data_IF_294726492816
#
_entry.id   IF_294726492816
#
_cell.length_a   1.000
_cell.length_b   1.000
_cell.length_c   1.000
_cell.angle_alpha   90.00
_cell.angle_beta   90.00
_cell.angle_gamma   90.00
#
_symmetry.space_group_name_H-M   'P 1'
#
loop_
_entity.id
_entity.type
_entity.pdbx_description
1 polymer ?
#
# COMPACT_ATOMS: atom_id res chain seq x y z
N UNK A 1 -57.76 59.55 -61.10
CA UNK A 1 -58.68 58.22 -61.28
C UNK A 1 -58.17 57.68 -62.59
N UNK A 2 -57.83 56.71 -63.44
CA UNK A 2 -57.87 56.39 -64.76
C UNK A 2 -56.45 56.94 -65.40
N UNK A 3 -55.81 55.46 -65.47
CA UNK A 3 -54.59 55.84 -66.87
C UNK A 3 -55.39 54.79 -67.76
N UNK A 4 -55.40 55.44 -69.38
CA UNK A 4 -55.75 54.65 -70.16
C UNK A 4 -54.82 53.45 -70.59
N UNK A 5 -55.07 52.26 -71.27
CA UNK A 5 -54.38 50.83 -71.86
C UNK A 5 -52.97 50.52 -72.11
N UNK A 6 -52.25 49.52 -71.90
CA UNK A 6 -51.92 48.91 -72.75
C UNK A 6 -52.32 47.30 -72.87
N UNK A 7 -53.02 47.20 -74.16
CA UNK A 7 -53.14 45.92 -75.31
C UNK A 7 -52.00 46.32 -76.15
N UNK A 8 -51.04 45.92 -75.20
CA UNK A 8 -49.80 45.59 -76.79
C UNK A 8 -49.51 44.29 -76.44
N UNK A 9 -50.01 43.58 -77.71
CA UNK A 9 -50.21 42.35 -77.65
C UNK A 9 -48.71 42.11 -78.39
N UNK A 10 -47.76 42.99 -78.27
CA UNK A 10 -46.44 41.79 -78.69
C UNK A 10 -45.40 41.31 -79.03
N UNK A 11 -45.60 40.69 -77.13
CA UNK A 11 -44.35 40.29 -76.89
C UNK A 11 -44.54 38.68 -76.60
N UNK A 12 -45.37 37.78 -77.19
CA UNK A 12 -45.74 36.55 -76.94
C UNK A 12 -44.37 35.59 -77.78
N UNK A 13 -43.09 35.18 -77.21
CA UNK A 13 -42.01 34.29 -78.00
C UNK A 13 -43.20 32.83 -77.52
N UNK A 14 -43.51 32.31 -79.12
CA UNK A 14 -44.04 31.44 -79.39
C UNK A 14 -44.16 30.18 -78.81
N UNK A 15 -44.89 29.05 -79.17
CA UNK A 15 -44.33 27.52 -78.41
C UNK A 15 -43.61 27.27 -79.66
N UNK A 16 -42.27 27.52 -79.26
CA UNK A 16 -41.48 26.36 -79.95
C UNK A 16 -41.44 24.83 -79.46
N UNK A 17 -42.59 24.22 -79.95
CA UNK A 17 -42.27 22.80 -79.59
C UNK A 17 -40.80 22.18 -80.40
N UNK A 18 -39.49 22.37 -79.90
CA UNK A 18 -38.30 22.16 -80.17
C UNK A 18 -38.42 21.24 -79.27
N UNK A 19 -37.74 20.09 -79.88
CA UNK A 19 -37.25 18.98 -78.98
C UNK A 19 -35.78 19.70 -78.07
N UNK A 20 -36.12 19.57 -77.37
CA UNK A 20 -34.87 19.33 -76.11
C UNK A 20 -33.61 19.27 -77.20
N UNK A 21 -33.22 20.23 -77.51
CA UNK A 21 -31.31 20.74 -78.01
C UNK A 21 -30.89 20.41 -76.91
N UNK A 22 -29.77 19.10 -77.18
CA UNK A 22 -29.06 18.51 -76.50
C UNK A 22 -27.76 19.31 -76.01
N UNK A 23 -27.94 20.02 -75.30
CA UNK A 23 -26.85 21.21 -74.80
C UNK A 23 -26.68 20.91 -73.23
N UNK A 24 -25.86 19.68 -72.74
CA UNK A 24 -25.30 20.17 -71.50
C UNK A 24 -25.17 21.34 -71.24
N UNK A 25 -25.41 22.07 -70.08
CA UNK A 25 -25.04 23.27 -69.67
C UNK A 25 -23.93 22.98 -68.16
N UNK A 26 -23.22 24.19 -68.36
CA UNK A 26 -21.91 24.52 -67.70
C UNK A 26 -22.58 24.37 -65.63
N UNK A 27 -23.80 24.43 -65.46
CA UNK A 27 -24.34 24.27 -64.38
C UNK A 27 -24.79 22.65 -64.22
N UNK A 28 -25.13 22.19 -65.05
CA UNK A 28 -25.76 20.39 -65.24
C UNK A 28 -24.25 19.81 -64.90
N UNK A 29 -23.12 20.24 -65.57
CA UNK A 29 -21.23 19.77 -65.65
C UNK A 29 -21.38 20.09 -64.48
N UNK A 30 -21.43 20.77 -63.53
CA UNK A 30 -20.84 21.26 -62.19
C UNK A 30 -21.99 20.46 -61.41
N UNK A 31 -23.21 20.25 -61.36
CA UNK A 31 -23.53 19.15 -60.31
C UNK A 31 -23.39 17.66 -60.92
N UNK A 32 -23.53 17.25 -61.78
CA UNK A 32 -22.73 15.91 -61.81
C UNK A 32 -21.53 15.46 -61.71
N UNK A 33 -20.51 16.72 -62.20
CA UNK A 33 -18.96 16.32 -61.58
C UNK A 33 -19.28 16.23 -59.65
N UNK A 34 -19.91 17.24 -59.39
CA UNK A 34 -20.32 16.99 -57.31
C UNK A 34 -20.72 15.51 -57.12
N UNK A 35 -21.84 14.84 -58.26
CA UNK A 35 -22.39 13.95 -57.84
C UNK A 35 -21.17 13.09 -58.01
N UNK A 36 -20.35 12.61 -58.83
CA UNK A 36 -19.30 11.95 -59.16
C UNK A 36 -18.31 11.61 -57.91
N UNK A 37 -17.89 13.01 -57.50
CA UNK A 37 -17.19 12.92 -56.42
C UNK A 37 -17.65 12.47 -55.45
N UNK A 38 -18.83 12.62 -54.86
CA UNK A 38 -19.89 12.14 -53.48
C UNK A 38 -19.97 10.81 -53.82
N UNK A 39 -20.00 10.38 -55.22
CA UNK A 39 -20.08 8.87 -55.25
C UNK A 39 -19.07 7.94 -55.31
N UNK A 40 -17.85 8.54 -55.76
CA UNK A 40 -16.50 8.48 -55.28
C UNK A 40 -16.08 8.00 -53.99
N UNK A 41 -16.71 9.20 -53.24
CA UNK A 41 -16.28 9.05 -52.01
C UNK A 41 -16.50 8.17 -50.95
N UNK A 42 -18.36 7.69 -51.14
CA UNK A 42 -19.03 6.98 -50.50
C UNK A 42 -18.64 5.45 -51.08
N UNK A 43 -18.37 5.15 -52.14
CA UNK A 43 -17.61 4.55 -52.45
C UNK A 43 -16.22 3.53 -52.08
N UNK A 44 -15.65 5.02 -52.38
CA UNK A 44 -13.70 4.41 -51.31
C UNK A 44 -14.36 3.94 -49.90
N UNK A 45 -14.98 4.67 -49.36
CA UNK A 45 -16.03 4.82 -47.58
C UNK A 45 -15.92 3.02 -47.69
N UNK A 46 -17.11 2.61 -48.47
CA UNK A 46 -17.73 1.74 -48.56
C UNK A 46 -16.56 0.35 -48.40
N UNK A 47 -15.64 0.34 -49.45
CA UNK A 47 -14.21 -0.11 -49.98
C UNK A 47 -13.44 -0.44 -48.23
N UNK A 48 -13.35 0.68 -47.40
CA UNK A 48 -12.89 1.07 -46.06
C UNK A 48 -13.37 0.27 -45.44
N UNK A 49 -14.61 0.32 -45.25
CA UNK A 49 -14.78 -0.29 -44.16
C UNK A 49 -14.74 -1.78 -44.55
N UNK A 50 -15.71 -2.24 -45.79
CA UNK A 50 -15.63 -3.87 -46.65
C UNK A 50 -13.65 -4.30 -46.01
N UNK A 51 -12.85 -3.60 -46.34
CA UNK A 51 -11.54 -3.75 -45.87
C UNK A 51 -11.44 -4.59 -44.23
N UNK A 52 -12.13 -3.15 -43.75
CA UNK A 52 -11.77 -3.27 -42.33
C UNK A 52 -13.08 -4.50 -41.30
N UNK A 53 -14.05 -5.22 -42.09
CA UNK A 53 -14.67 -6.10 -41.87
C UNK A 53 -16.09 -5.24 -40.93
N UNK A 54 -16.60 -4.12 -41.45
CA UNK A 54 -17.61 -3.25 -41.11
C UNK A 54 -18.48 -3.30 -41.72
N UNK A 55 -19.68 -3.44 -41.72
CA UNK A 55 -21.13 -3.44 -42.23
C UNK A 55 -21.04 -1.82 -43.01
N UNK A 56 -21.15 -1.18 -41.70
CA UNK A 56 -21.65 0.36 -41.82
C UNK A 56 -20.47 1.28 -41.04
N UNK A 57 -20.20 2.59 -41.07
CA UNK A 57 -19.74 3.50 -40.39
C UNK A 57 -20.30 3.50 -39.29
N UNK A 58 -21.39 3.07 -38.68
CA UNK A 58 -21.59 3.74 -37.15
C UNK A 58 -21.68 1.83 -37.01
N UNK A 59 -21.33 0.71 -36.95
CA UNK A 59 -20.75 0.50 -36.57
C UNK A 59 -19.38 0.26 -36.10
N UNK A 60 -18.29 0.74 -37.11
CA UNK A 60 -17.00 1.09 -36.93
C UNK A 60 -16.73 1.99 -35.57
N UNK A 61 -17.97 3.00 -35.37
CA UNK A 61 -18.29 4.07 -34.61
C UNK A 61 -18.33 2.96 -33.13
N UNK A 62 -19.51 2.62 -33.26
CA UNK A 62 -19.96 1.90 -31.88
C UNK A 62 -18.37 0.66 -31.53
N UNK A 63 -18.02 0.17 -32.69
CA UNK A 63 -16.77 -0.57 -31.80
C UNK A 63 -15.43 0.32 -31.32
N UNK A 64 -15.34 0.90 -31.53
CA UNK A 64 -14.10 2.12 -31.59
C UNK A 64 -14.21 2.85 -29.83
N UNK A 65 -15.49 3.46 -30.04
CA UNK A 65 -16.53 3.41 -28.41
C UNK A 65 -15.99 2.52 -27.61
N UNK A 66 -16.66 1.35 -27.55
CA UNK A 66 -16.40 -0.02 -26.80
C UNK A 66 -15.12 0.03 -26.53
N UNK A 67 -14.80 -0.55 -27.33
CA UNK A 67 -12.85 -0.04 -27.23
C UNK A 67 -12.59 0.73 -26.31
N UNK A 68 -12.65 2.34 -26.51
CA UNK A 68 -11.93 3.13 -26.06
C UNK A 68 -12.36 2.63 -24.70
N UNK A 69 -13.54 2.68 -23.84
CA UNK A 69 -14.22 2.54 -23.13
C UNK A 69 -13.96 1.37 -21.99
N UNK A 70 -13.42 0.28 -23.02
CA UNK A 70 -13.07 -0.45 -22.21
C UNK A 70 -11.40 -0.61 -21.77
N UNK A 71 -10.78 -0.16 -22.66
CA UNK A 71 -9.52 0.11 -22.47
C UNK A 71 -9.42 1.13 -21.15
N UNK A 72 -10.01 2.20 -21.36
CA UNK A 72 -10.42 3.63 -19.83
C UNK A 72 -11.03 2.66 -18.57
N UNK A 73 -11.82 1.87 -18.97
CA UNK A 73 -11.84 0.87 -17.87
C UNK A 73 -10.80 0.10 -17.04
N UNK A 74 -10.06 -0.57 -18.52
CA UNK A 74 -8.68 -1.26 -17.64
C UNK A 74 -7.82 -0.35 -17.27
N UNK A 75 -7.67 0.77 -18.08
CA UNK A 75 -6.32 1.68 -17.05
C UNK A 75 -6.93 2.20 -15.91
N UNK A 76 -7.78 2.61 -15.73
CA UNK A 76 -8.49 2.64 -14.13
C UNK A 76 -8.51 1.76 -12.91
N UNK A 77 -8.88 -0.32 -13.53
CA UNK A 77 -8.84 -0.75 -12.76
C UNK A 77 -7.29 -1.22 -12.38
N UNK A 78 -6.20 -0.90 -13.19
CA UNK A 78 -4.93 -1.13 -13.12
C UNK A 78 -4.46 -0.03 -11.69
N UNK A 79 -4.70 1.28 -12.38
CA UNK A 79 -4.45 2.56 -11.30
C UNK A 79 -5.30 1.86 -10.23
N UNK A 80 -6.18 1.65 -10.01
CA UNK A 80 -6.57 1.33 -8.59
C UNK A 80 -6.06 0.25 -7.77
N UNK A 81 -5.51 -1.30 -8.55
CA UNK A 81 -5.15 -2.07 -7.92
C UNK A 81 -3.57 -1.29 -7.33
N UNK A 82 -2.82 -0.67 -8.25
CA UNK A 82 -1.59 0.16 -7.77
C UNK A 82 -1.74 0.72 -6.22
N UNK A 83 -2.77 1.34 -6.44
CA UNK A 83 -3.18 1.97 -5.39
C UNK A 83 -3.34 1.31 -3.90
N UNK A 84 -3.83 0.37 -3.90
CA UNK A 84 -4.56 -0.21 -3.10
C UNK A 84 -2.83 -1.35 -2.68
N UNK A 85 -1.92 -1.72 -3.63
CA UNK A 85 -0.83 -2.03 -3.65
C UNK A 85 -0.13 -1.13 -3.12
N UNK A 86 0.39 0.21 -3.29
CA UNK A 86 0.94 1.31 -2.79
C UNK A 86 0.53 1.19 -1.33
N UNK A 87 -0.73 1.21 -0.82
CA UNK A 87 -1.26 1.35 0.67
C UNK A 87 -1.21 0.14 1.32
N UNK A 88 -0.89 -1.12 0.59
CA UNK A 88 -0.69 -2.25 1.36
C UNK A 88 1.02 -2.12 1.76
N UNK A 89 1.60 -1.48 0.93
CA UNK A 89 2.86 -1.59 1.40
C UNK A 89 3.65 -0.33 2.37
N UNK A 90 2.68 0.86 2.28
CA UNK A 90 2.78 2.04 2.88
C UNK A 90 1.86 1.09 4.98
N UNK A 91 1.26 0.30 4.67
CA UNK A 91 0.66 -0.33 6.20
C UNK A 91 1.98 -1.11 6.59
N UNK A 92 2.41 -1.87 5.81
CA UNK A 92 3.40 -2.98 5.82
C UNK A 92 4.91 -2.41 6.35
N UNK A 93 5.06 -1.24 5.51
CA UNK A 93 6.19 -0.74 6.33
C UNK A 93 6.25 0.13 7.40
N UNK A 94 5.37 0.81 7.72
CA UNK A 94 4.18 1.07 9.15
C UNK A 94 4.70 0.33 10.13
N UNK A 95 3.96 -0.78 10.11
CA UNK A 95 4.33 -1.58 10.62
C UNK A 95 5.59 -2.42 11.15
N UNK A 96 6.40 -2.08 10.59
CA UNK A 96 8.02 -2.62 10.33
C UNK A 96 8.61 -1.73 11.02
N UNK A 97 8.92 -0.29 10.60
CA UNK A 97 9.34 0.63 11.38
C UNK A 97 8.82 0.14 13.02
N UNK A 98 7.04 0.15 13.39
CA UNK A 98 6.71 -0.13 14.54
C UNK A 98 7.45 -1.33 15.28
N UNK A 99 7.50 -2.34 14.87
CA UNK A 99 8.49 -3.53 15.31
C UNK A 99 9.85 -3.62 15.86
N UNK A 100 10.26 -2.64 14.81
CA UNK A 100 11.77 -2.09 15.03
C UNK A 100 12.12 -1.85 15.91
N UNK A 101 11.10 -0.35 16.16
CA UNK A 101 11.33 0.42 17.24
C UNK A 101 10.81 0.08 18.72
N UNK A 102 10.26 -1.34 19.01
CA UNK A 102 10.10 -1.79 20.02
C UNK A 102 11.04 -2.44 20.47
N UNK A 103 11.50 -3.38 19.12
CA UNK A 103 12.85 -3.92 19.11
C UNK A 103 13.71 -3.37 20.36
N UNK A 104 14.18 -2.25 19.49
CA UNK A 104 15.24 -1.69 20.03
C UNK A 104 14.84 -1.28 21.41
N UNK A 105 14.11 -0.61 21.67
CA UNK A 105 13.50 0.05 22.98
C UNK A 105 13.22 -1.29 24.07
N UNK A 106 13.13 -2.92 23.63
CA UNK A 106 13.11 -3.83 24.45
C UNK A 106 15.29 -4.15 24.32
N UNK A 107 15.75 -4.45 23.60
CA UNK A 107 17.04 -4.53 23.66
C UNK A 107 17.40 -3.24 24.93
N UNK A 108 17.83 -2.04 24.65
CA UNK A 108 18.22 -0.90 25.97
C UNK A 108 17.32 -1.20 26.73
N UNK A 109 16.07 -1.59 27.44
CA UNK A 109 15.60 -1.98 28.41
C UNK A 109 16.12 -3.31 28.94
N UNK A 110 16.69 -4.46 28.28
CA UNK A 110 16.92 -5.25 28.63
C UNK A 110 18.36 -5.35 29.23
N UNK A 111 19.58 -4.09 28.11
CA UNK A 111 20.66 -4.27 28.96
C UNK A 111 20.85 -3.37 29.84
N UNK A 112 20.03 -2.60 30.25
CA UNK A 112 19.76 -1.53 31.80
C UNK A 112 19.70 -2.23 32.57
N UNK A 113 18.52 -3.48 32.97
CA UNK A 113 18.01 -4.06 33.66
C UNK A 113 19.02 -5.19 33.94
N UNK A 114 19.60 -5.54 32.50
CA UNK A 114 21.00 -6.61 33.30
C UNK A 114 22.29 -5.76 34.07
N UNK A 115 22.17 -4.75 33.71
CA UNK A 115 23.29 -3.67 34.63
C UNK A 115 22.55 -3.86 36.10
N UNK A 116 21.27 -3.96 36.59
CA UNK A 116 20.80 -3.58 38.08
C UNK A 116 19.55 -2.35 38.07
N UNK A 117 19.79 -1.60 36.63
CA UNK A 117 18.47 -0.73 36.48
C UNK A 117 17.06 -1.35 37.46
N UNK A 118 16.07 -0.80 37.73
CA UNK A 118 14.88 -0.83 37.88
C UNK A 118 13.82 -0.34 38.26
N UNK A 119 12.46 -0.11 38.22
CA UNK A 119 11.76 0.46 38.64
C UNK A 119 11.80 2.16 38.00
N UNK A 120 11.76 3.30 38.30
CA UNK A 120 11.82 4.40 38.07
C UNK A 120 13.26 5.15 37.19
N UNK A 121 14.17 3.73 38.06
CA UNK A 121 15.43 4.19 38.08
C UNK A 121 16.03 3.95 36.60
N UNK A 122 15.12 2.90 36.30
CA UNK A 122 15.10 2.06 35.10
C UNK A 122 14.55 3.05 33.63
N UNK A 123 13.10 3.67 34.13
CA UNK A 123 12.87 4.81 33.26
C UNK A 123 13.84 6.23 32.99
N UNK A 124 14.33 6.20 33.94
CA UNK A 124 15.28 7.49 33.96
C UNK A 124 16.52 7.21 32.74
N UNK A 125 17.08 5.61 33.11
CA UNK A 125 18.48 5.30 32.58
C UNK A 125 17.81 5.07 31.08
N UNK A 126 16.71 4.91 30.55
CA UNK A 126 16.39 4.77 29.15
C UNK A 126 15.99 5.99 28.41
N UNK A 127 15.96 6.97 29.11
CA UNK A 127 15.83 8.22 28.73
C UNK A 127 17.14 9.01 28.19
N UNK A 128 18.21 8.67 29.55
CA UNK A 128 19.54 9.35 29.25
C UNK A 128 20.26 8.28 28.39
N UNK A 129 20.07 6.73 27.96
CA UNK A 129 20.50 6.57 26.55
C UNK A 129 19.88 6.71 25.28
N UNK A 130 18.64 7.03 25.43
CA UNK A 130 18.01 7.55 24.36
C UNK A 130 18.35 8.68 23.77
N UNK A 131 18.93 10.08 24.82
CA UNK A 131 19.81 11.03 24.32
C UNK A 131 21.22 10.70 23.77
N UNK A 132 21.75 10.07 25.06
CA UNK A 132 23.62 9.22 24.38
C UNK A 132 23.51 8.89 23.22
N UNK A 133 22.02 8.29 23.27
CA UNK A 133 22.41 7.60 21.11
C UNK A 133 21.76 8.49 20.39
N UNK A 134 21.31 9.35 20.43
CA UNK A 134 20.37 10.13 19.25
C UNK A 134 20.95 10.46 17.81
N UNK A 135 22.80 10.43 17.98
CA UNK A 135 23.22 10.72 16.62
C UNK A 135 23.31 9.22 16.33
N UNK A 136 22.92 8.09 17.08
CA UNK A 136 23.32 6.62 16.55
C UNK A 136 21.77 6.01 16.54
N UNK A 137 21.05 6.23 16.03
CA UNK A 137 19.68 5.42 16.03
C UNK A 137 19.95 3.80 15.46
N UNK A 138 20.89 3.76 14.43
CA UNK A 138 20.71 2.36 14.36
C UNK A 138 22.04 1.74 15.47
N UNK A 139 22.10 1.79 16.47
CA UNK A 139 23.24 1.29 17.08
C UNK A 139 22.76 0.19 17.62
N UNK A 140 23.98 -1.19 17.38
CA UNK A 140 24.09 -2.34 17.69
C UNK A 140 23.60 -2.95 19.07
N UNK A 141 23.49 -3.85 19.47
CA UNK A 141 23.39 -4.31 20.40
C UNK A 141 24.84 -4.26 21.30
N UNK A 142 25.97 -4.17 20.72
CA UNK A 142 27.16 -4.15 21.45
C UNK A 142 27.02 -2.61 22.16
N UNK A 143 26.85 -1.53 21.29
CA UNK A 143 26.64 -0.19 21.21
C UNK A 143 25.67 0.36 22.10
N UNK A 144 24.94 -0.25 21.99
CA UNK A 144 23.89 0.01 23.70
C UNK A 144 24.29 -0.78 24.91
N UNK A 145 24.97 -1.93 24.88
CA UNK A 145 26.10 -2.42 25.90
C UNK A 145 26.96 -1.42 26.68
N UNK A 146 27.99 -0.75 25.93
CA UNK A 146 28.79 -0.08 25.63
C UNK A 146 28.41 1.38 26.60
N UNK A 147 26.86 1.94 25.91
CA UNK A 147 26.82 3.20 26.14
C UNK A 147 25.93 2.95 27.47
N UNK A 148 25.66 1.89 28.14
CA UNK A 148 25.05 1.77 29.03
C UNK A 148 26.03 1.47 30.40
N UNK A 149 27.47 1.04 30.00
CA UNK A 149 28.74 0.70 31.06
C UNK A 149 28.68 2.16 31.17
N UNK A 150 29.06 2.81 30.41
CA UNK A 150 29.10 4.63 30.59
C UNK A 150 28.35 5.13 31.32
N UNK A 151 27.53 5.02 31.01
CA UNK A 151 25.82 5.42 32.16
C UNK A 151 26.33 5.33 33.12
N UNK A 152 26.64 3.73 33.59
CA UNK A 152 26.80 3.69 35.32
C UNK A 152 28.06 4.03 35.70
N UNK A 153 29.44 4.63 34.88
CA UNK A 153 30.05 4.75 35.58
C UNK A 153 29.96 6.12 36.09
N UNK A 154 28.92 6.75 35.06
CA UNK A 154 29.35 8.10 35.13
C UNK A 154 27.46 8.31 36.33
N UNK A 155 27.04 7.61 36.60
CA UNK A 155 25.83 7.54 37.58
C UNK A 155 25.09 6.27 37.83
N UNK A 156 26.32 5.41 38.91
CA UNK A 156 25.96 4.32 39.67
C UNK A 156 25.03 4.15 40.61
N UNK A 157 24.06 4.88 41.29
CA UNK A 157 23.10 5.64 41.43
C UNK A 157 21.34 5.31 40.75
N UNK A 158 21.45 5.07 39.21
CA UNK A 158 20.61 4.68 38.62
C UNK A 158 20.58 2.66 38.64
N UNK A 159 21.55 2.06 39.01
CA UNK A 159 21.81 0.95 38.81
C UNK A 159 20.95 -0.17 40.39
N UNK A 160 20.86 0.48 41.16
CA UNK A 160 20.75 -0.21 42.84
C UNK A 160 21.86 -0.42 43.27
N UNK A 161 21.74 -1.02 44.75
CA UNK A 161 22.96 -0.70 45.54
C UNK A 161 24.06 -1.58 45.28
N UNK A 162 25.54 -0.92 44.80
CA UNK A 162 26.35 -1.89 44.54
C UNK A 162 26.39 -2.54 45.70
N UNK A 163 26.51 -4.08 45.96
CA UNK A 163 26.86 -4.72 46.49
C UNK A 163 28.33 -4.49 47.28
N UNK A 164 28.40 -3.49 47.67
CA UNK A 164 29.71 -3.65 48.54
C UNK A 164 29.65 -4.93 50.03
N UNK A 165 29.68 -6.09 48.87
CA UNK A 165 30.23 -7.12 50.18
C UNK A 165 30.80 -6.76 51.41
N UNK A 166 30.26 -6.34 52.70
CA UNK A 166 30.46 -5.96 53.74
C UNK A 166 31.79 -6.80 54.40
N UNK A 167 32.75 -6.77 54.75
CA UNK A 167 33.49 -7.81 54.84
C UNK A 167 33.01 -8.74 55.97
N UNK A 168 33.15 -10.07 55.93
CA UNK A 168 32.02 -10.83 57.17
C UNK A 168 32.60 -10.46 58.56
N UNK A 169 31.95 -9.86 59.33
CA UNK A 169 31.57 -9.25 60.49
C UNK A 169 32.90 -10.64 61.06
N UNK A 170 33.76 -10.32 62.26
CA UNK A 170 34.43 -10.87 62.80
C UNK A 170 33.41 -11.96 63.81
N UNK A 171 33.73 -13.66 63.52
CA UNK A 171 33.00 -14.61 64.14
C UNK A 171 32.76 -14.61 65.65
N UNK A 172 32.07 -13.68 66.24
CA UNK A 172 31.83 -14.01 67.73
C UNK A 172 30.45 -14.60 67.78
N UNK A 173 30.82 -15.99 68.00
CA UNK A 173 29.91 -16.66 67.90
C UNK A 173 29.46 -17.22 69.71
N UNK A 174 28.71 -16.92 70.36
CA UNK A 174 28.14 -18.00 71.85
C UNK A 174 27.78 -19.36 70.93
N UNK A 175 27.86 -20.32 71.71
CA UNK A 175 27.45 -21.67 71.36
C UNK A 175 25.58 -21.58 71.59
N UNK A 176 25.37 -22.02 70.35
CA UNK A 176 23.73 -22.20 70.46
C UNK A 176 23.20 -22.02 69.06
N UNK A 177 23.71 -23.54 68.26
CA UNK A 177 23.23 -23.82 67.54
C UNK A 177 21.67 -24.25 67.31
N UNK A 178 20.95 -23.14 66.01
CA UNK A 178 19.29 -23.63 65.76
C UNK A 178 19.61 -24.55 65.35
N UNK A 179 18.55 -25.86 65.22
CA UNK A 179 18.23 -26.99 65.07
C UNK A 179 18.07 -26.88 62.95
N UNK A 180 18.88 -27.81 63.00
CA UNK A 180 18.78 -28.14 61.14
C UNK A 180 17.39 -28.63 60.73
N UNK A 181 17.02 -27.32 59.96
CA UNK A 181 15.76 -27.55 59.39
C UNK A 181 16.32 -28.17 57.73
N UNK A 182 16.53 -29.07 57.65
CA UNK A 182 17.10 -29.72 56.50
C UNK A 182 16.44 -30.79 56.27
N UNK A 183 15.42 -31.05 55.75
CA UNK A 183 14.15 -32.16 55.29
C UNK A 183 14.05 -31.33 53.62
N UNK A 184 14.55 -32.15 52.72
CA UNK A 184 14.75 -31.94 51.46
C UNK A 184 12.96 -31.63 50.75
N UNK A 185 12.33 -31.19 49.98
CA UNK A 185 11.22 -30.88 50.35
C UNK A 185 10.61 -32.18 48.97
N UNK A 186 10.10 -32.95 49.84
CA UNK A 186 9.07 -34.07 49.25
C UNK A 186 8.93 -33.97 47.15
N UNK A 187 9.57 -34.48 46.48
CA UNK A 187 9.49 -34.34 45.10
C UNK A 187 7.55 -34.48 44.74
N UNK A 188 6.85 -33.70 44.13
CA UNK A 188 5.31 -33.76 43.93
C UNK A 188 5.56 -34.67 43.19
N UNK A 189 3.88 -35.46 44.02
CA UNK A 189 3.64 -36.67 43.31
C UNK A 189 4.30 -38.23 44.35
N UNK A 190 5.84 -37.60 44.75
CA UNK A 190 6.34 -39.04 45.21
C UNK A 190 5.61 -40.05 46.81
N UNK A 191 4.66 -39.68 47.30
CA UNK A 191 3.34 -39.63 48.16
C UNK A 191 2.45 -40.60 47.35
N UNK A 192 2.02 -40.50 45.66
CA UNK A 192 0.89 -40.81 45.27
C UNK A 192 1.85 -41.94 44.74
N UNK A 193 2.95 -42.03 44.22
CA UNK A 193 3.64 -43.45 43.52
C UNK A 193 4.02 -44.22 44.68
N UNK A 194 4.09 -43.95 45.72
CA UNK A 194 4.34 -45.20 47.06
C UNK A 194 2.96 -45.83 47.44
N UNK A 195 1.82 -45.33 47.37
CA UNK A 195 0.73 -45.63 47.29
C UNK A 195 0.17 -47.01 46.33
N UNK A 196 0.54 -45.93 44.89
CA UNK A 196 0.15 -46.93 44.31
C UNK A 196 1.55 -48.16 44.45
N UNK A 197 2.31 -47.95 44.38
CA UNK A 197 3.43 -49.47 44.78
C UNK A 197 2.46 -50.58 46.19
N UNK A 198 2.40 -49.95 47.15
CA UNK A 198 1.73 -50.53 48.19
C UNK A 198 0.80 -50.86 48.00
N UNK A 199 -0.23 -50.49 46.74
CA UNK A 199 -1.54 -51.20 46.47
C UNK A 199 -1.37 -52.30 45.34
N UNK A 200 -0.11 -51.96 44.71
CA UNK A 200 -0.15 -53.01 43.48
C UNK A 200 -0.38 -52.10 42.27
N UNK A 201 -0.78 -51.42 42.04
CA UNK A 201 -1.16 -50.72 40.68
C UNK A 201 0.20 -50.89 40.27
N UNK A 202 1.16 -50.57 40.38
CA UNK A 202 2.63 -50.50 39.95
C UNK A 202 3.28 -51.87 40.25
N UNK A 203 3.91 -52.22 38.98
CA UNK A 203 4.66 -53.33 39.27
C UNK A 203 6.20 -52.79 38.45
N UNK A 204 7.44 -53.07 39.25
CA UNK A 204 8.74 -52.28 39.04
C UNK A 204 9.53 -52.84 37.78
#
# INVERSE_FOLDING_TARGET
MTRPSPDDDSNKPGEASGTPSGGITQDDLSRLLAREKTQGGRAAVKKLLGDLGFETSEALTEFITTKRDADQAALTEVERREQAAAEKLKVAEAREAQAVTRERAAIRRAALAGLGAAGEDLDDAVLLIDRALVDQPDADEGAVIAAAEQLKERRPELFGPVRETAPPAPGGSPAGGPPIRGGIPPKPGAAGLDMARRRGFIID
#
